data_IF_986739961317
#
_entry.id   IF_986739961317
#
_cell.length_a   1.000
_cell.length_b   1.000
_cell.length_c   1.000
_cell.angle_alpha   90.00
_cell.angle_beta   90.00
_cell.angle_gamma   90.00
#
_symmetry.space_group_name_H-M   'P 1'
#
loop_
_entity.id
_entity.type
_entity.pdbx_description
1 polymer ?
#
# COMPACT_ATOMS: atom_id res chain seq x y z
N UNK A 1 -5.43 -21.76 14.11
CA UNK A 1 -5.14 -20.63 13.36
C UNK A 1 -3.95 -19.66 14.20
N UNK A 2 -2.78 -19.10 14.01
CA UNK A 2 -2.12 -18.24 14.21
C UNK A 2 -2.67 -16.92 14.44
N UNK A 3 -2.32 -16.40 15.93
CA UNK A 3 -3.21 -15.05 15.97
C UNK A 3 -2.84 -14.09 15.00
N UNK A 4 -3.11 -12.98 14.62
CA UNK A 4 -2.90 -11.86 14.00
C UNK A 4 -1.76 -10.97 14.83
N UNK A 5 -0.85 -10.72 13.97
CA UNK A 5 -0.44 -9.69 14.74
C UNK A 5 -0.61 -8.18 15.12
N UNK A 6 -0.04 -8.27 16.48
CA UNK A 6 -0.52 -6.59 17.13
C UNK A 6 0.58 -5.65 16.74
N UNK A 7 0.00 -4.94 16.53
CA UNK A 7 1.01 -3.68 16.39
C UNK A 7 1.47 -3.15 17.63
N UNK A 8 2.51 -2.76 17.66
CA UNK A 8 3.16 -1.93 19.08
C UNK A 8 3.36 -0.72 18.61
N UNK A 9 2.69 -0.12 19.61
CA UNK A 9 2.32 1.32 19.36
C UNK A 9 3.73 2.47 19.64
N UNK A 10 3.88 3.17 19.72
CA UNK A 10 5.12 4.23 19.79
C UNK A 10 4.30 5.74 20.92
N UNK A 11 3.16 5.41 20.79
CA UNK A 11 2.52 6.57 22.07
C UNK A 11 1.63 6.59 21.42
N UNK A 12 1.26 7.93 21.88
CA UNK A 12 -0.63 8.45 21.92
C UNK A 12 -1.15 8.59 20.52
N UNK A 13 -2.20 7.85 20.02
CA UNK A 13 -3.12 8.09 18.86
C UNK A 13 -2.81 10.02 18.11
N UNK A 14 -2.14 9.60 17.28
CA UNK A 14 -1.79 11.39 16.78
C UNK A 14 -2.32 11.43 15.31
N UNK A 15 -2.56 12.79 14.97
CA UNK A 15 -2.89 13.36 13.48
C UNK A 15 -2.11 14.66 13.47
N UNK A 16 -1.03 15.01 13.25
CA UNK A 16 -0.34 16.42 13.62
C UNK A 16 0.80 16.27 12.42
N UNK A 17 0.63 18.02 11.76
CA UNK A 17 1.68 18.04 10.68
C UNK A 17 3.18 18.37 11.86
N UNK A 18 3.68 18.08 10.95
CA UNK A 18 5.32 18.66 10.84
C UNK A 18 6.09 18.78 9.87
N UNK A 19 6.44 20.31 10.05
CA UNK A 19 7.05 20.96 8.61
C UNK A 19 6.06 20.52 7.38
N UNK A 20 6.64 19.59 6.83
CA UNK A 20 5.76 19.42 5.35
C UNK A 20 5.06 18.05 5.31
N UNK A 21 5.37 17.29 6.18
CA UNK A 21 4.87 15.74 6.79
C UNK A 21 3.69 15.72 7.68
N UNK A 22 2.77 15.34 7.55
CA UNK A 22 1.54 14.72 8.37
C UNK A 22 1.95 13.44 8.78
N UNK A 23 2.10 13.20 10.36
CA UNK A 23 1.81 11.93 10.97
C UNK A 23 0.69 11.53 11.32
N UNK A 24 0.10 10.40 10.78
CA UNK A 24 -0.86 9.74 11.60
C UNK A 24 -0.62 8.62 11.82
N UNK A 25 -0.49 8.31 13.42
CA UNK A 25 0.14 6.95 13.71
C UNK A 25 -0.12 6.65 15.44
N UNK A 26 -0.27 5.37 15.79
CA UNK A 26 -0.68 4.66 16.89
C UNK A 26 -2.45 4.80 16.85
N UNK A 27 -2.78 4.41 15.57
CA UNK A 27 -4.39 4.36 15.53
C UNK A 27 -4.88 3.04 15.73
N UNK A 28 -5.10 2.50 16.55
CA UNK A 28 -5.86 1.18 17.13
C UNK A 28 -6.67 0.58 17.01
N UNK A 29 -7.98 -0.03 16.41
CA UNK A 29 -9.33 -0.22 16.85
C UNK A 29 -10.15 0.18 16.69
N UNK A 30 -9.91 1.93 16.08
CA UNK A 30 -10.70 3.26 15.53
C UNK A 30 -11.69 2.51 15.07
N UNK A 31 -12.99 2.81 15.93
CA UNK A 31 -14.32 2.55 15.10
C UNK A 31 -14.51 3.27 14.11
N UNK A 32 -14.34 4.75 14.38
CA UNK A 32 -14.32 5.86 13.00
C UNK A 32 -13.30 5.97 12.23
N UNK A 33 -13.62 6.33 11.01
CA UNK A 33 -12.37 6.67 10.16
C UNK A 33 -11.42 8.16 10.21
N UNK A 34 -10.62 7.96 10.68
CA UNK A 34 -8.94 9.18 10.87
C UNK A 34 -9.11 9.59 9.41
N UNK A 35 -9.96 10.86 9.21
CA UNK A 35 -9.89 11.82 8.21
C UNK A 35 -8.70 13.25 8.07
N UNK A 36 -7.74 12.76 6.96
CA UNK A 36 -7.06 13.79 7.06
C UNK A 36 -7.18 14.85 6.19
N UNK A 37 -7.87 15.90 5.87
CA UNK A 37 -9.37 16.88 4.78
C UNK A 37 -7.98 17.83 4.84
N UNK A 38 -6.76 17.99 4.98
CA UNK A 38 -5.83 18.80 4.97
C UNK A 38 -4.89 18.64 3.89
N UNK A 39 -4.36 19.59 3.49
CA UNK A 39 -2.77 18.96 3.01
C UNK A 39 -3.15 19.90 1.28
N UNK A 40 -2.03 19.53 0.58
CA UNK A 40 -1.51 19.72 -0.91
C UNK A 40 -0.34 18.94 -1.53
N UNK A 41 -0.15 19.07 -2.30
CA UNK A 41 0.66 18.46 -3.41
C UNK A 41 2.37 18.47 -2.77
N UNK A 42 2.69 19.50 -2.21
CA UNK A 42 3.87 19.76 -1.27
C UNK A 42 3.91 18.99 -0.07
N UNK A 43 2.70 18.31 0.67
CA UNK A 43 2.80 17.73 1.86
C UNK A 43 3.24 16.65 1.71
N UNK A 44 4.07 15.60 2.28
CA UNK A 44 3.84 13.78 2.40
C UNK A 44 3.16 13.33 3.63
N UNK A 45 2.22 12.47 3.74
CA UNK A 45 1.85 11.55 4.93
C UNK A 45 2.39 10.14 5.10
N UNK A 46 2.82 10.04 5.94
CA UNK A 46 3.38 9.20 7.28
C UNK A 46 2.64 8.54 8.16
N UNK A 47 1.91 7.14 7.96
CA UNK A 47 0.69 6.69 8.39
C UNK A 47 1.72 5.73 9.16
N UNK A 48 2.16 5.40 10.52
CA UNK A 48 2.94 4.29 11.09
C UNK A 48 1.99 3.93 12.40
N UNK A 49 2.12 2.62 12.84
CA UNK A 49 1.77 1.54 13.85
C UNK A 49 0.46 1.75 14.05
N UNK A 50 -0.08 1.81 13.13
CA UNK A 50 -1.70 1.87 13.43
C UNK A 50 -2.27 0.30 12.85
N UNK A 51 -3.67 0.13 13.70
CA UNK A 51 -4.38 -1.13 13.80
C UNK A 51 -5.76 -1.64 13.29
N UNK A 52 -6.14 -2.17 12.44
CA UNK A 52 -8.13 -2.44 12.52
C UNK A 52 -8.57 -0.81 12.26
N UNK A 53 -7.87 0.11 11.38
CA UNK A 53 -8.55 1.42 11.68
C UNK A 53 -8.71 1.66 9.90
N UNK A 54 -9.40 2.50 9.79
CA UNK A 54 -9.88 3.14 8.58
C UNK A 54 -9.00 4.36 8.81
N UNK A 55 -8.03 4.77 7.67
CA UNK A 55 -7.35 6.28 7.41
C UNK A 55 -7.87 7.11 6.13
N UNK A 56 -8.20 7.61 5.98
CA UNK A 56 -8.98 8.53 4.43
C UNK A 56 -7.76 9.85 4.18
N UNK A 57 -7.27 9.83 3.47
CA UNK A 57 -6.42 11.34 3.15
C UNK A 57 -7.44 11.60 1.52
N UNK A 58 -7.47 12.93 1.93
CA UNK A 58 -8.80 13.02 1.04
C UNK A 58 -8.06 14.22 0.03
N UNK A 59 -6.96 15.00 0.26
CA UNK A 59 -6.38 15.99 -0.97
C UNK A 59 -5.29 14.87 -1.43
N UNK A 60 -4.63 15.57 -2.72
CA UNK A 60 -3.82 15.26 -3.19
C UNK A 60 -2.37 15.84 -2.55
N UNK A 61 -1.75 15.04 -2.31
CA UNK A 61 -0.45 14.89 -1.23
C UNK A 61 0.62 14.57 -2.05
N UNK A 62 1.77 14.71 -1.69
CA UNK A 62 3.25 14.64 -2.54
C UNK A 62 3.37 12.81 -2.86
N UNK A 63 3.64 12.50 -1.16
CA UNK A 63 3.90 10.93 -1.24
C UNK A 63 3.12 10.68 -0.05
N UNK A 64 2.81 9.25 -0.10
CA UNK A 64 2.32 8.56 1.20
C UNK A 64 3.23 7.48 2.07
N UNK A 65 3.84 6.93 2.95
CA UNK A 65 4.71 6.30 3.80
C UNK A 65 4.09 5.59 4.82
N UNK A 66 3.48 4.08 4.61
CA UNK A 66 2.77 3.28 5.44
C UNK A 66 3.42 2.04 5.92
N UNK A 67 3.77 2.58 7.48
CA UNK A 67 4.71 1.49 7.96
C UNK A 67 4.11 0.76 9.08
N UNK A 68 4.49 -0.53 9.81
CA UNK A 68 3.97 -1.16 10.40
C UNK A 68 2.39 -1.07 10.65
N UNK A 69 1.87 -1.17 9.71
CA UNK A 69 0.30 -1.40 9.85
C UNK A 69 -0.27 -2.72 9.69
N UNK A 70 -1.22 -3.44 10.50
CA UNK A 70 -1.84 -4.46 10.33
C UNK A 70 -3.64 -4.07 10.06
N UNK A 71 -4.38 -4.93 9.06
CA UNK A 71 -5.82 -4.83 9.05
C UNK A 71 -6.55 -3.35 8.67
N UNK A 72 -5.43 -2.43 8.46
CA UNK A 72 -5.51 -1.02 7.97
C UNK A 72 -6.72 -1.07 6.93
N UNK A 73 -7.48 0.08 6.38
CA UNK A 73 -8.25 0.15 5.36
C UNK A 73 -7.60 1.74 4.99
N UNK A 74 -7.08 2.39 3.92
CA UNK A 74 -6.78 3.18 3.13
C UNK A 74 -7.60 4.07 2.10
N UNK A 75 -8.08 4.87 2.35
CA UNK A 75 -8.76 5.63 1.09
C UNK A 75 -8.02 6.81 0.58
N UNK A 76 -7.15 7.07 -0.52
CA UNK A 76 -6.63 8.34 -0.74
C UNK A 76 -7.08 8.33 -2.22
N UNK A 77 -6.86 9.97 -2.14
CA UNK A 77 -7.27 10.59 -3.34
C UNK A 77 -6.26 10.42 -4.45
N UNK A 78 -4.91 10.86 -4.24
CA UNK A 78 -3.93 10.95 -5.35
C UNK A 78 -2.57 11.75 -4.76
N UNK A 79 -1.61 10.91 -5.64
CA UNK A 79 0.05 11.34 -5.24
C UNK A 79 0.65 11.85 -6.45
N UNK A 80 1.48 12.42 -5.83
CA UNK A 80 2.60 13.02 -6.92
C UNK A 80 3.25 12.26 -7.28
N UNK A 81 4.20 11.50 -6.39
CA UNK A 81 5.46 10.41 -6.65
C UNK A 81 4.72 9.23 -6.37
N UNK A 82 4.60 8.54 -5.10
CA UNK A 82 4.35 7.18 -5.04
C UNK A 82 3.77 7.19 -3.61
N UNK A 83 3.30 5.79 -3.29
CA UNK A 83 2.76 5.26 -1.79
C UNK A 83 4.04 4.43 -1.62
N UNK A 84 4.52 4.12 -0.32
CA UNK A 84 5.51 2.91 0.41
C UNK A 84 4.43 2.24 1.25
N UNK A 85 4.56 1.10 1.23
CA UNK A 85 4.02 0.12 2.45
C UNK A 85 5.01 -0.90 2.58
N UNK A 86 5.29 -0.88 4.12
CA UNK A 86 6.56 -1.68 4.52
C UNK A 86 6.37 -1.74 5.95
N UNK A 87 6.60 -3.51 6.02
CA UNK A 87 6.26 -4.22 7.03
C UNK A 87 4.82 -4.25 7.44
N UNK A 88 3.69 -4.23 7.11
CA UNK A 88 2.56 -4.28 6.91
C UNK A 88 2.22 -5.84 6.67
N UNK A 89 0.84 -5.61 8.05
CA UNK A 89 -0.13 -7.42 6.90
C UNK A 89 -1.54 -7.07 6.67
N UNK A 90 -1.70 -7.43 6.10
CA UNK A 90 -3.41 -7.94 5.84
C UNK A 90 -4.26 -5.96 5.47
N UNK A 91 -3.26 -5.29 4.55
CA UNK A 91 -3.80 -3.97 3.98
C UNK A 91 -4.96 -3.97 3.14
N UNK A 92 -5.57 -2.92 2.93
CA UNK A 92 -6.34 -2.85 1.43
C UNK A 92 -6.20 -1.17 1.36
N UNK A 93 -5.39 -0.69 0.29
CA UNK A 93 -5.59 0.51 -0.11
C UNK A 93 -6.73 0.59 -1.13
N UNK A 94 -7.40 1.83 -1.10
CA UNK A 94 -8.14 2.14 -2.75
C UNK A 94 -7.60 3.66 -2.77
N UNK A 95 -7.71 3.94 -4.16
CA UNK A 95 -7.30 4.83 -4.45
C UNK A 95 -8.44 5.93 -5.73
N UNK A 96 -8.70 6.95 -5.61
CA UNK A 96 -9.95 7.28 -6.12
C UNK A 96 -9.77 7.96 -7.47
N UNK A 97 -8.03 8.39 -7.47
CA UNK A 97 -7.58 8.98 -8.34
C UNK A 97 -6.27 8.77 -9.06
N UNK A 98 -5.35 9.34 -8.89
CA UNK A 98 -3.90 8.82 -10.20
C UNK A 98 -2.80 8.89 -9.20
N UNK A 99 -2.46 7.38 -8.22
CA UNK A 99 -0.63 7.11 -7.94
C UNK A 99 -0.10 6.16 -9.00
N UNK A 100 1.03 7.34 -9.50
CA UNK A 100 2.42 6.71 -10.17
C UNK A 100 2.56 5.52 -9.96
N UNK A 101 3.76 5.16 -8.71
CA UNK A 101 3.84 4.28 -8.00
C UNK A 101 3.70 3.63 -6.56
N UNK A 102 3.44 2.18 -6.76
CA UNK A 102 3.04 1.77 -5.46
C UNK A 102 4.28 0.85 -4.69
N UNK A 103 4.72 0.92 -3.72
CA UNK A 103 6.20 -0.08 -3.41
C UNK A 103 5.70 -0.94 -1.86
N UNK A 104 5.68 -2.45 -2.13
CA UNK A 104 5.58 -3.13 -0.87
C UNK A 104 6.74 -3.84 -0.77
N UNK A 105 7.26 -3.80 0.59
CA UNK A 105 8.20 -4.19 1.57
C UNK A 105 8.07 -5.19 2.72
N UNK A 106 8.32 -6.35 2.54
CA UNK A 106 8.15 -7.07 3.96
C UNK A 106 6.56 -6.96 4.25
N UNK A 107 5.65 -6.96 3.68
CA UNK A 107 4.49 -6.77 3.93
C UNK A 107 3.34 -7.99 3.35
N UNK A 108 2.36 -8.77 3.60
CA UNK A 108 1.71 -9.50 3.34
C UNK A 108 0.22 -9.28 3.68
N UNK A 109 -0.15 -9.84 2.61
CA UNK A 109 -1.63 -10.06 2.05
C UNK A 109 -2.04 -8.34 1.64
N UNK A 110 -1.74 -7.69 0.62
CA UNK A 110 -2.00 -6.30 0.18
C UNK A 110 -3.17 -6.40 -0.85
N UNK A 111 -3.93 -5.33 -0.49
CA UNK A 111 -5.06 -5.42 -2.18
C UNK A 111 -5.02 -4.13 -1.93
N UNK A 112 -4.75 -4.12 -3.39
CA UNK A 112 -4.59 -2.56 -3.96
C UNK A 112 -5.52 -2.34 -4.86
N UNK A 113 -6.62 -1.13 -4.62
CA UNK A 113 -8.27 -0.97 -5.39
C UNK A 113 -7.83 -0.05 -6.36
N UNK A 114 -7.35 0.17 -7.66
CA UNK A 114 -6.98 0.86 -8.24
C UNK A 114 -8.50 2.13 -8.82
N UNK A 115 -7.85 3.47 -9.03
CA UNK A 115 -9.08 3.84 -9.99
C UNK A 115 -9.31 3.48 -11.29
N UNK A 116 -10.04 4.76 -11.61
CA UNK A 116 -10.38 4.02 -13.48
C UNK A 116 -9.39 4.92 -14.01
N UNK A 117 -8.53 5.89 -13.71
CA UNK A 117 -7.59 6.78 -13.74
C UNK A 117 -6.07 6.28 -13.42
N UNK A 118 -6.09 5.37 -12.45
CA UNK A 118 -5.28 5.10 -11.96
C UNK A 118 -4.57 3.45 -12.44
N UNK A 119 -5.21 2.84 -13.58
CA UNK A 119 -5.34 1.67 -13.73
C UNK A 119 -3.82 1.19 -14.40
N UNK A 120 -2.45 2.17 -14.58
CA UNK A 120 -1.49 1.66 -14.95
C UNK A 120 -0.26 2.53 -13.80
N UNK A 121 -0.55 2.18 -12.74
CA UNK A 121 -0.02 2.36 -11.42
C UNK A 121 0.87 1.27 -11.70
N UNK A 122 2.63 1.37 -11.77
CA UNK A 122 3.07 0.70 -11.28
C UNK A 122 3.73 -0.04 -10.24
N UNK A 123 3.87 -1.11 -9.82
CA UNK A 123 4.20 -1.79 -8.31
C UNK A 123 5.77 -2.33 -8.34
N UNK A 124 6.45 -1.64 -7.43
CA UNK A 124 7.92 -2.70 -7.01
C UNK A 124 7.20 -3.64 -5.65
N UNK A 125 7.54 -4.85 -6.30
CA UNK A 125 7.96 -5.46 -4.40
C UNK A 125 9.06 -6.08 -4.12
N UNK A 126 9.09 -6.43 -2.93
CA UNK A 126 9.93 -6.96 -2.17
C UNK A 126 9.64 -8.00 -0.74
N UNK A 127 10.39 -8.45 -1.16
CA UNK A 127 10.26 -9.37 0.73
C UNK A 127 8.13 -9.53 1.07
N UNK A 128 7.82 -9.70 0.13
CA UNK A 128 6.56 -9.48 0.23
C UNK A 128 5.47 -10.72 -0.37
N UNK A 129 4.29 -11.07 0.19
CA UNK A 129 3.32 -12.10 -0.44
C UNK A 129 1.98 -11.35 -0.22
N UNK A 130 1.07 -12.74 -0.41
CA UNK A 130 -0.22 -12.26 -0.83
C UNK A 130 -0.69 -11.17 -1.45
N UNK A 131 -0.10 -10.37 -2.47
CA UNK A 131 -0.05 -9.00 -3.22
C UNK A 131 -1.46 -9.03 -4.11
N UNK A 132 -2.11 -8.28 -4.60
CA UNK A 132 -3.06 -8.28 -5.23
C UNK A 132 -3.57 -6.88 -6.08
N UNK A 133 -3.46 -6.70 -7.23
CA UNK A 133 -3.80 -5.57 -7.95
C UNK A 133 -5.48 -6.07 -8.20
N UNK A 134 -6.70 -4.66 -7.64
CA UNK A 134 -7.72 -5.04 -8.06
C UNK A 134 -8.51 -3.83 -9.02
N UNK A 135 -8.88 -4.35 -10.14
CA UNK A 135 -9.34 -2.95 -11.19
C UNK A 135 -10.77 -3.17 -11.49
N UNK A 136 -11.40 -1.72 -11.26
CA UNK A 136 -12.89 -1.56 -11.33
C UNK A 136 -13.08 -2.35 -12.59
N UNK A 137 -14.43 -2.88 -12.13
CA UNK A 137 -15.17 -4.00 -13.56
C UNK A 137 -16.38 -2.42 -14.43
N UNK A 138 -16.99 -3.13 -15.40
CA UNK A 138 -18.27 -2.69 -15.56
C UNK A 138 -19.21 -2.16 -14.71
N UNK A 139 -19.62 -3.19 -13.72
CA UNK A 139 -20.65 -2.53 -12.53
C UNK A 139 -19.88 -2.18 -11.71
N UNK A 140 -20.34 -1.35 -10.73
CA UNK A 140 -20.06 -0.75 -9.13
C UNK A 140 -20.21 -1.57 -8.43
N UNK A 141 -18.82 -1.85 -7.48
CA UNK A 141 -18.63 -3.06 -6.66
C UNK A 141 -17.64 -4.25 -7.36
N UNK A 142 -17.92 -4.36 -9.05
CA UNK A 142 -16.93 -5.14 -9.37
C UNK A 142 -15.48 -5.14 -9.48
N UNK A 143 -14.93 -6.14 -9.12
CA UNK A 143 -13.03 -6.09 -9.06
C UNK A 143 -12.69 -7.21 -10.04
N UNK A 144 -12.25 -6.54 -10.79
CA UNK A 144 -10.68 -8.16 -11.20
C UNK A 144 -9.85 -8.01 -10.59
N UNK A 145 -9.20 -8.87 -10.02
CA UNK A 145 -8.44 -9.02 -8.74
C UNK A 145 -7.72 -9.76 -9.94
N UNK A 146 -6.30 -9.10 -9.71
CA UNK A 146 -4.83 -10.13 -10.46
C UNK A 146 -3.62 -10.61 -8.90
N UNK A 147 -3.40 -11.26 -9.33
CA UNK A 147 -2.02 -11.55 -8.10
C UNK A 147 -1.19 -11.46 -8.50
N UNK A 148 0.03 -10.46 -7.91
CA UNK A 148 1.48 -10.26 -8.41
C UNK A 148 1.99 -11.26 -8.22
N UNK A 149 3.03 -11.70 -8.64
CA UNK A 149 4.18 -12.90 -8.68
C UNK A 149 5.21 -12.51 -7.79
N UNK A 150 5.21 -13.45 -6.73
CA UNK A 150 6.00 -13.52 -5.38
C UNK A 150 7.33 -14.40 -5.71
N UNK A 151 7.15 -14.84 -6.69
CA UNK A 151 8.22 -16.48 -7.08
C UNK A 151 8.98 -15.69 -8.66
N UNK A 152 10.19 -16.11 -8.27
CA UNK A 152 11.26 -16.04 -9.51
C UNK A 152 11.93 -17.03 -10.03
N UNK A 153 12.25 -17.86 -11.10
CA UNK A 153 13.19 -18.29 -11.54
C UNK A 153 14.81 -17.89 -12.02
N UNK A 154 15.70 -17.94 -11.50
CA UNK A 154 17.04 -17.62 -12.00
C UNK A 154 18.06 -18.02 -11.91
N UNK A 155 18.60 -18.26 -13.52
CA UNK A 155 19.26 -19.21 -14.33
C UNK A 155 20.66 -18.52 -14.78
N UNK A 156 21.89 -19.17 -15.01
CA UNK A 156 23.35 -18.22 -15.64
C UNK A 156 23.01 -18.51 -17.03
N UNK A 157 22.87 -17.28 -17.86
CA UNK A 157 23.19 -17.54 -19.20
C UNK A 157 24.89 -17.64 -20.02
N UNK A 158 25.36 -18.88 -19.98
CA UNK A 158 26.66 -19.02 -20.61
C UNK A 158 27.43 -18.01 -21.40
N UNK A 159 26.37 -18.11 -22.60
CA UNK A 159 26.27 -17.08 -23.79
C UNK A 159 26.49 -15.85 -23.49
N UNK A 160 25.77 -15.00 -22.24
CA UNK A 160 25.71 -13.89 -21.92
C UNK A 160 26.54 -13.27 -20.67
N UNK A 161 27.24 -14.53 -19.87
CA UNK A 161 27.74 -14.41 -18.89
C UNK A 161 27.06 -13.66 -17.91
N UNK A 162 26.18 -13.61 -17.60
CA UNK A 162 25.21 -12.76 -16.80
C UNK A 162 24.02 -14.03 -15.90
N UNK A 163 23.74 -13.91 -15.11
CA UNK A 163 21.95 -13.96 -14.15
C UNK A 163 20.67 -13.67 -15.40
N UNK A 164 20.05 -14.50 -15.34
CA UNK A 164 18.48 -13.97 -16.07
C UNK A 164 17.72 -14.67 -15.18
N UNK A 165 16.89 -13.20 -14.92
CA UNK A 165 15.08 -14.21 -13.88
C UNK A 165 14.14 -13.94 -14.99
N UNK A 166 13.37 -14.60 -14.38
CA UNK A 166 11.99 -14.67 -15.07
C UNK A 166 10.80 -14.80 -13.72
N UNK A 167 9.72 -14.91 -13.72
CA UNK A 167 8.52 -15.02 -13.08
C UNK A 167 8.44 -16.21 -13.08
N UNK A 168 8.31 -16.96 -11.68
CA UNK A 168 8.02 -17.96 -11.81
C UNK A 168 7.14 -18.65 -12.78
N UNK A 169 6.79 -19.76 -13.08
CA UNK A 169 6.03 -20.70 -14.53
C UNK A 169 4.43 -20.56 -13.81
N UNK A 170 4.46 -20.96 -12.09
CA UNK A 170 3.53 -21.16 -11.73
C UNK A 170 2.45 -19.91 -11.18
N UNK A 171 2.81 -19.29 -12.11
CA UNK A 171 1.73 -17.46 -11.90
C UNK A 171 0.93 -17.54 -13.21
N UNK A 172 1.37 -18.63 -14.46
CA UNK A 172 0.49 -18.76 -15.72
C UNK A 172 1.98 -17.90 -16.63
#
# INVERSE_FOLDING_TARGET
MKAARQVVTNGSPKVELQKDTYFVENHVNCTDPITLSEGSIKNKVSVRCSQNSRIIVEQKVNSIFIENCVGCIFLVNSVISSIEIVNCDDIKLQMTGVVPTISIDKSNKVNIYTSKEGKNVEVYSSKSSEMNLLFPGEEEGDWKELAIPEQFVTKYNESKGKLESVVSPLYG
#
